data_IF_590365561231
#
_entry.id   IF_590365561231
#
_cell.length_a   1.000
_cell.length_b   1.000
_cell.length_c   1.000
_cell.angle_alpha   90.00
_cell.angle_beta   90.00
_cell.angle_gamma   90.00
#
_symmetry.space_group_name_H-M   'P 1'
#
loop_
_entity.id
_entity.type
_entity.pdbx_description
1 polymer ?
#
# COMPACT_ATOMS: atom_id res chain seq x y z
N UNK A 1 -13.11 14.07 11.01
CA UNK A 1 -13.27 12.82 10.88
C UNK A 1 -13.93 11.90 9.18
N UNK A 2 -15.02 12.70 8.93
CA UNK A 2 -15.46 12.40 7.36
C UNK A 2 -14.71 12.63 6.62
N UNK A 3 -14.09 13.49 5.93
CA UNK A 3 -12.43 13.80 5.52
C UNK A 3 -11.62 12.74 5.13
N UNK A 4 -11.34 12.74 6.49
CA UNK A 4 -10.12 11.13 6.77
C UNK A 4 -10.30 9.69 6.28
N UNK A 5 -11.71 9.66 6.81
CA UNK A 5 -12.71 8.27 6.82
C UNK A 5 -12.55 7.91 4.50
N UNK A 6 -12.84 9.28 4.29
CA UNK A 6 -13.17 9.36 2.58
C UNK A 6 -11.82 9.05 2.26
N UNK A 7 -10.74 9.57 2.60
CA UNK A 7 -9.33 9.59 2.10
C UNK A 7 -8.63 8.05 2.19
N UNK A 8 -9.06 7.43 3.47
CA UNK A 8 -8.73 5.83 3.84
C UNK A 8 -9.42 5.21 2.60
N UNK A 9 -10.90 5.20 2.65
CA UNK A 9 -11.40 4.23 1.74
C UNK A 9 -11.42 4.74 0.04
N UNK A 10 -10.81 5.53 -0.25
CA UNK A 10 -10.37 6.17 -1.10
C UNK A 10 -8.65 5.58 -1.98
N UNK A 11 -7.66 5.07 -0.99
CA UNK A 11 -6.67 4.61 -0.71
C UNK A 11 -6.92 2.77 -1.05
N UNK A 12 -8.22 2.38 -0.42
CA UNK A 12 -8.49 0.44 -0.23
C UNK A 12 -9.34 0.27 -1.43
N UNK A 13 -9.14 -1.15 -1.90
CA UNK A 13 -9.60 -1.73 -2.75
C UNK A 13 -11.38 -1.98 -1.64
N UNK A 14 -12.29 -1.73 -1.73
CA UNK A 14 -13.28 -2.04 -1.34
C UNK A 14 -14.04 -3.45 -1.15
N UNK A 15 -13.24 -3.73 -2.25
CA UNK A 15 -13.20 -5.69 -2.59
C UNK A 15 -12.87 -6.19 -1.12
N UNK A 16 -11.39 -6.23 -1.59
CA UNK A 16 -10.48 -7.27 -0.78
C UNK A 16 -9.37 -6.18 0.50
N UNK A 17 -10.10 -4.88 0.77
CA UNK A 17 -9.47 -4.14 1.87
C UNK A 17 -8.25 -4.14 1.87
N UNK A 18 -7.79 -4.36 0.37
CA UNK A 18 -6.26 -4.26 0.38
C UNK A 18 -5.71 -2.78 -0.19
N UNK A 19 -4.48 -2.05 0.05
CA UNK A 19 -4.33 -0.82 -0.61
C UNK A 19 -4.09 -1.22 -2.14
N UNK A 20 -4.15 -0.06 -3.06
CA UNK A 20 -4.59 -0.19 -4.05
C UNK A 20 -3.06 -0.11 -4.76
N UNK A 21 -2.00 0.56 -4.31
CA UNK A 21 -0.58 0.45 -4.14
C UNK A 21 0.20 0.00 -2.86
N UNK A 22 1.12 -0.38 -3.02
CA UNK A 22 2.29 -1.34 -2.32
C UNK A 22 3.60 -1.15 -2.99
N UNK A 23 4.74 -1.87 -2.22
CA UNK A 23 6.16 -1.74 -2.66
C UNK A 23 6.67 -2.26 -3.62
N UNK A 24 5.50 -2.84 -4.34
CA UNK A 24 5.88 -3.43 -5.47
C UNK A 24 6.15 -2.90 -6.84
N UNK A 25 5.10 -1.03 -6.45
CA UNK A 25 5.04 -0.29 -7.59
C UNK A 25 6.53 0.66 -7.41
N UNK A 26 7.59 0.15 -7.76
CA UNK A 26 8.96 1.59 -7.72
C UNK A 26 7.96 2.70 -7.65
N UNK A 27 7.17 3.45 -8.49
CA UNK A 27 7.31 4.62 -8.32
C UNK A 27 6.14 5.25 -6.69
N UNK A 28 4.93 3.69 -6.57
CA UNK A 28 4.95 4.47 -5.20
C UNK A 28 5.63 4.27 -4.04
N UNK A 29 6.87 3.55 -4.15
CA UNK A 29 7.62 2.93 -3.07
C UNK A 29 8.58 4.18 -3.50
N UNK A 30 9.25 4.54 -4.29
CA UNK A 30 9.52 5.80 -4.21
C UNK A 30 9.14 7.42 -3.73
N UNK A 31 8.19 7.06 -3.42
CA UNK A 31 7.06 8.13 -3.08
C UNK A 31 6.75 8.47 -1.78
N UNK A 32 6.83 7.38 -0.78
CA UNK A 32 6.99 7.27 0.24
C UNK A 32 7.82 6.81 1.16
N UNK A 33 8.83 6.35 0.23
CA UNK A 33 10.15 5.88 1.65
C UNK A 33 10.95 6.63 2.26
N UNK A 34 10.80 8.17 1.54
CA UNK A 34 11.80 8.88 2.76
C UNK A 34 10.64 10.01 3.73
N UNK A 35 9.67 9.72 3.62
CA UNK A 35 8.31 10.71 4.06
C UNK A 35 8.41 9.93 5.87
N UNK A 36 8.98 10.59 6.45
CA UNK A 36 9.19 10.39 7.80
C UNK A 36 7.45 10.93 8.75
N UNK A 37 7.19 12.14 8.13
CA UNK A 37 6.03 12.73 9.11
C UNK A 37 5.00 12.15 8.08
N UNK A 38 3.75 11.37 9.47
CA UNK A 38 2.90 10.48 9.27
C UNK A 38 1.31 11.42 7.91
N UNK A 39 1.36 12.78 8.57
CA UNK A 39 0.22 13.21 8.01
C UNK A 39 0.51 13.47 6.81
N UNK A 40 1.80 13.87 6.18
CA UNK A 40 2.58 14.29 4.61
C UNK A 40 2.42 12.93 3.81
N UNK A 41 2.75 11.61 4.79
CA UNK A 41 2.95 10.24 4.37
C UNK A 41 1.41 9.69 3.61
N UNK A 42 0.40 10.15 4.79
CA UNK A 42 -1.35 10.03 4.11
C UNK A 42 -1.09 10.39 3.17
N UNK A 43 -1.46 12.02 2.72
CA UNK A 43 -1.32 12.71 1.86
C UNK A 43 -0.18 12.38 0.79
N UNK A 44 0.48 12.04 0.67
CA UNK A 44 1.45 10.91 -0.21
C UNK A 44 0.72 9.48 -0.80
N UNK A 45 0.08 9.51 -0.27
CA UNK A 45 -0.71 7.92 -0.32
C UNK A 45 -1.52 8.44 -0.95
N UNK A 46 -2.69 9.00 -0.72
CA UNK A 46 -3.91 9.24 -0.94
C UNK A 46 -3.89 9.94 -2.17
N UNK A 47 -2.78 10.75 -2.41
CA UNK A 47 -2.58 11.56 -4.05
C UNK A 47 -2.29 10.38 -4.71
N UNK A 48 -1.50 9.52 -4.47
CA UNK A 48 -1.44 7.94 -5.51
C UNK A 48 -2.40 6.91 -5.54
N UNK A 49 -3.31 6.95 -4.63
CA UNK A 49 -4.07 5.46 -4.89
C UNK A 49 -5.35 6.47 -5.66
N UNK A 50 -5.79 7.66 -5.54
CA UNK A 50 -7.23 8.16 -5.24
C UNK A 50 -7.45 8.18 -7.04
N UNK A 51 -6.60 8.18 -7.99
CA UNK A 51 -6.34 7.75 -9.39
C UNK A 51 -6.16 6.07 -9.80
N UNK A 52 -5.89 5.52 -8.96
CA UNK A 52 -6.07 3.80 -9.66
C UNK A 52 -7.73 3.74 -9.17
N UNK A 53 -8.34 2.94 -9.83
CA UNK A 53 -9.37 2.69 -10.20
C UNK A 53 -9.40 0.71 -10.40
N UNK A 54 -8.10 0.32 -10.13
CA UNK A 54 -8.06 -1.30 -10.52
C UNK A 54 -7.67 -1.59 -9.65
N UNK A 55 -7.84 -2.83 -8.92
CA UNK A 55 -7.00 -3.24 -7.52
C UNK A 55 -6.45 -4.10 -8.38
N UNK A 56 -4.79 -3.99 -8.72
CA UNK A 56 -4.39 -5.38 -8.96
C UNK A 56 -3.98 -6.34 -7.74
N UNK A 57 -4.30 -8.16 -8.77
CA UNK A 57 -4.04 -8.94 -7.64
C UNK A 57 -2.62 -9.55 -7.52
N UNK A 58 -2.53 -10.00 -6.11
CA UNK A 58 -1.13 -10.20 -5.85
C UNK A 58 -1.20 -11.23 -6.53
N UNK A 59 0.23 -11.51 -7.28
CA UNK A 59 0.60 -12.48 -7.58
C UNK A 59 0.18 -13.65 -6.55
N UNK A 60 0.23 -15.14 -6.86
CA UNK A 60 -0.23 -16.49 -5.88
C UNK A 60 1.65 -16.63 -5.59
N UNK A 61 1.64 -16.20 -4.30
CA UNK A 61 2.76 -17.10 -3.52
C UNK A 61 2.73 -18.61 -3.89
N UNK A 62 4.01 -18.96 -4.76
CA UNK A 62 4.08 -20.52 -4.96
C UNK A 62 4.22 -20.80 -3.10
N UNK A 63 3.96 -22.02 -2.74
CA UNK A 63 3.62 -21.90 -0.90
C UNK A 63 4.79 -22.82 -0.69
N UNK A 64 6.07 -22.70 -0.87
CA UNK A 64 7.58 -23.48 -0.92
C UNK A 64 8.70 -22.48 -0.62
N UNK A 65 8.31 -21.67 0.13
CA UNK A 65 9.32 -20.39 0.45
C UNK A 65 9.04 -19.88 2.18
N UNK A 66 8.30 -20.79 2.66
CA UNK A 66 8.43 -20.18 4.25
C UNK A 66 9.06 -21.24 5.30
N UNK A 67 10.40 -21.19 5.18
CA UNK A 67 10.95 -21.73 5.97
C UNK A 67 12.39 -21.30 5.97
N UNK A 68 13.29 -19.73 6.36
CA UNK A 68 14.38 -19.61 6.63
C UNK A 68 14.87 -18.15 7.05
N UNK A 69 14.43 -17.45 7.06
CA UNK A 69 14.47 -16.23 7.76
C UNK A 69 13.89 -15.47 9.33
N UNK A 70 13.75 -16.57 9.74
CA UNK A 70 13.29 -15.96 11.64
C UNK A 70 14.52 -16.27 12.24
N UNK A 71 16.01 -16.16 11.60
CA UNK A 71 17.24 -16.07 12.62
C UNK A 71 18.21 -15.29 11.34
N UNK A 72 18.27 -14.18 11.79
CA UNK A 72 19.51 -13.10 12.31
C UNK A 72 19.16 -11.90 12.48
N UNK A 73 19.06 -12.13 13.87
CA UNK A 73 20.07 -10.61 14.48
C UNK A 73 19.00 -9.06 14.24
#
# INVERSE_FOLDING_TARGET
FIVKVKKILECICVNCGRLKADSSDPTFADRIRHIRDPKARMQAVWNYCKSKMICEPDEPKDENDNAEDEAKK
#
